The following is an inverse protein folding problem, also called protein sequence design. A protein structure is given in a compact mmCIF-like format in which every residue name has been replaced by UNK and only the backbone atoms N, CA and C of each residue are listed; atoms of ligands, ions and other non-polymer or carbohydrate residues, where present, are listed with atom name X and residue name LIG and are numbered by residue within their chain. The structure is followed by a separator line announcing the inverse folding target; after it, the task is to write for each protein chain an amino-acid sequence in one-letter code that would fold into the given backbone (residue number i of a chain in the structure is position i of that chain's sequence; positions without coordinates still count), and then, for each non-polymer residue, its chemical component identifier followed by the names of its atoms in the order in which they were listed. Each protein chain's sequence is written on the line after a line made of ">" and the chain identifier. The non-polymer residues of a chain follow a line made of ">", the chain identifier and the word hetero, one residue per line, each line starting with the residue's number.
data_IF_505245368245
#
_entry.id   IF_505245368245
#
_cell.length_a   1.000
_cell.length_b   1.000
_cell.length_c   1.000
_cell.angle_alpha   90.00
_cell.angle_beta   90.00
_cell.angle_gamma   90.00
#
_symmetry.space_group_name_H-M   'P 1'
#
loop_
_entity.id
_entity.type
_entity.pdbx_description
1 polymer ?
#
# COMPACT_ATOMS: atom_id res chain seq x y z
N UNK A 1 27.52 2.15 -23.51
CA UNK A 1 26.23 1.48 -23.28
C UNK A 1 25.23 2.22 -22.76
N UNK A 2 24.26 3.06 -23.72
CA UNK A 2 22.81 3.74 -23.06
C UNK A 2 21.89 2.28 -22.54
N UNK A 3 21.83 2.59 -20.95
CA UNK A 3 21.02 1.79 -20.90
C UNK A 3 19.64 2.85 -20.55
N UNK A 4 18.90 2.55 -21.47
CA UNK A 4 17.23 2.94 -21.67
C UNK A 4 17.12 3.15 -20.65
N UNK A 5 16.44 3.77 -19.73
CA UNK A 5 15.78 3.39 -19.05
C UNK A 5 14.81 3.06 -19.12
N UNK A 6 13.95 1.91 -18.24
CA UNK A 6 13.33 1.16 -18.12
C UNK A 6 11.53 1.77 -18.55
N UNK A 7 10.71 1.49 -19.78
CA UNK A 7 9.44 2.44 -19.54
C UNK A 7 8.36 2.16 -18.05
N UNK A 8 7.94 2.97 -18.23
CA UNK A 8 6.33 2.90 -16.84
C UNK A 8 6.06 1.55 -17.13
N UNK A 9 5.93 0.91 -17.89
CA UNK A 9 5.06 -0.71 -18.28
C UNK A 9 5.98 -1.38 -17.63
N UNK A 10 7.10 -1.16 -18.50
CA UNK A 10 8.66 -2.07 -17.77
C UNK A 10 8.79 -2.18 -16.44
N UNK A 11 8.49 -0.91 -15.40
CA UNK A 11 8.52 -0.92 -13.89
C UNK A 11 7.82 -1.61 -13.59
N UNK A 12 6.49 -0.86 -13.83
CA UNK A 12 5.11 -1.87 -13.07
C UNK A 12 5.23 -3.08 -13.35
N UNK A 13 5.30 -3.79 -14.58
CA UNK A 13 5.51 -5.11 -14.45
C UNK A 13 6.46 -5.92 -13.66
N UNK A 14 7.80 -4.78 -13.43
CA UNK A 14 8.41 -5.32 -11.99
C UNK A 14 7.85 -5.68 -10.46
N UNK A 15 6.94 -5.02 -10.19
CA UNK A 15 6.12 -4.69 -9.12
C UNK A 15 5.05 -5.97 -9.06
N UNK A 16 4.41 -5.81 -9.97
CA UNK A 16 3.42 -6.91 -10.69
C UNK A 16 3.94 -8.38 -10.66
N UNK A 17 5.46 -8.37 -11.08
CA UNK A 17 5.78 -9.67 -11.04
C UNK A 17 6.66 -10.33 -9.60
N UNK A 18 7.10 -9.45 -8.96
CA UNK A 18 7.58 -9.52 -7.74
C UNK A 18 5.84 -9.93 -6.63
N UNK A 19 5.10 -9.01 -6.78
CA UNK A 19 3.53 -9.66 -6.32
C UNK A 19 2.68 -10.85 -6.67
N UNK A 20 2.70 -11.63 -7.80
CA UNK A 20 2.48 -12.60 -8.43
C UNK A 20 3.43 -14.01 -8.21
N UNK A 21 4.17 -13.55 -6.96
CA UNK A 21 5.50 -14.81 -6.81
C UNK A 21 4.48 -15.12 -4.88
N UNK A 22 3.81 -14.06 -4.50
CA UNK A 22 3.60 -14.27 -2.90
C UNK A 22 1.57 -14.77 -3.27
N UNK A 23 1.51 -15.37 -2.17
CA UNK A 23 -0.50 -15.35 -2.41
C UNK A 23 -1.35 -13.73 -2.14
N UNK A 24 -2.13 -13.96 -2.53
CA UNK A 24 -3.17 -13.35 -3.16
C UNK A 24 -2.97 -12.10 -1.76
N UNK A 25 -3.26 -12.12 -0.33
CA UNK A 25 -3.13 -11.13 0.37
C UNK A 25 -2.03 -10.52 0.65
N UNK A 26 -0.97 -11.24 0.46
CA UNK A 26 0.35 -10.90 0.65
C UNK A 26 0.37 -9.44 -0.23
N UNK A 27 0.34 -10.61 -1.36
CA UNK A 27 0.76 -9.34 -2.79
C UNK A 27 -0.38 -8.31 -2.72
N UNK A 28 -1.50 -8.31 -2.58
CA UNK A 28 -2.13 -7.19 -2.14
C UNK A 28 -1.46 -6.19 -1.07
N UNK A 29 -0.87 -5.92 0.17
CA UNK A 29 -0.56 -5.65 0.78
C UNK A 29 1.13 -4.84 0.36
N UNK A 30 1.91 -6.02 -0.47
CA UNK A 30 3.06 -5.86 -1.46
C UNK A 30 3.08 -4.68 -2.26
N UNK A 31 1.83 -4.38 -3.11
CA UNK A 31 1.28 -3.68 -4.05
C UNK A 31 0.85 -1.92 -3.41
N UNK A 32 0.07 -2.25 -2.25
CA UNK A 32 -0.54 -1.17 -1.39
C UNK A 32 0.65 -0.50 -0.50
N UNK A 33 1.74 -1.31 -0.39
CA UNK A 33 3.19 -0.14 0.04
C UNK A 33 3.68 0.54 -0.84
N UNK A 34 3.78 0.72 -2.01
CA UNK A 34 4.40 0.68 -3.58
C UNK A 34 3.47 1.59 -3.92
N UNK A 35 2.16 1.75 -3.63
CA UNK A 35 1.27 2.99 -3.81
C UNK A 35 1.87 4.49 -4.69
N UNK A 36 2.15 4.83 -3.41
CA UNK A 36 3.33 6.53 -4.12
C UNK A 36 4.15 6.45 -5.41
N UNK A 37 4.81 4.70 -4.93
CA UNK A 37 6.05 4.69 -6.50
C UNK A 37 5.34 4.90 -7.45
N UNK A 38 3.72 3.90 -7.35
CA UNK A 38 3.49 3.02 -8.36
C UNK A 38 2.66 4.53 -9.08
N UNK A 39 2.40 5.18 -8.44
CA UNK A 39 1.64 6.41 -8.94
C UNK A 39 2.27 7.34 -9.56
N UNK A 40 3.60 7.29 -8.97
CA UNK A 40 4.79 8.35 -9.42
C UNK A 40 5.40 7.69 -10.71
N UNK A 41 4.90 6.29 -11.46
CA UNK A 41 5.43 5.74 -12.67
C UNK A 41 4.39 6.08 -13.65
N UNK A 42 3.35 6.35 -13.23
CA UNK A 42 1.89 6.49 -14.22
C UNK A 42 1.84 8.02 -13.86
N UNK A 43 2.79 9.29 -13.65
CA UNK A 43 2.16 10.47 -13.48
C UNK A 43 1.46 10.72 -12.67
N UNK A 44 1.47 10.55 -11.62
CA UNK A 44 0.32 10.68 -10.57
C UNK A 44 1.14 11.10 -9.23
N UNK A 45 0.80 12.22 -8.45
CA UNK A 45 -0.71 13.18 -8.93
C UNK A 45 -0.38 13.97 -10.87
N UNK A 46 -0.94 14.22 -11.19
CA UNK A 46 -0.52 15.37 -12.38
C UNK A 46 -0.63 16.66 -11.76
N UNK A 47 0.16 17.61 -12.40
CA UNK A 47 -0.08 19.05 -12.12
C UNK A 47 -1.70 19.81 -12.21
N UNK A 48 -2.44 19.45 -12.54
CA UNK A 48 -3.90 19.98 -12.44
C UNK A 48 -4.23 18.92 -11.17
N UNK A 49 -3.97 17.81 -10.58
CA UNK A 49 -4.60 17.27 -9.01
C UNK A 49 -3.18 18.04 -8.43
N UNK A 50 -2.06 18.57 -8.41
CA UNK A 50 -1.28 19.21 -7.62
C UNK A 50 -1.82 20.74 -7.54
N UNK A 51 -2.37 21.18 -8.09
CA UNK A 51 -3.09 22.78 -8.63
C UNK A 51 -4.75 22.45 -7.42
N UNK A 52 -5.47 21.36 -7.78
CA UNK A 52 -6.21 21.08 -6.57
C UNK A 52 -5.93 21.11 -5.55
N UNK A 53 -5.06 19.94 -5.14
CA UNK A 53 -4.64 19.42 -3.67
C UNK A 53 -4.11 21.04 -3.00
N UNK A 54 -3.79 21.79 -3.34
CA UNK A 54 -3.21 22.93 -2.74
C UNK A 54 -4.04 24.12 -2.43
N UNK A 55 -5.41 23.80 -3.05
CA UNK A 55 -6.22 24.60 -2.17
C UNK A 55 -7.30 23.96 -1.55
N UNK A 56 -7.03 22.36 -1.20
CA UNK A 56 -7.90 21.95 0.06
C UNK A 56 -7.15 22.02 1.80
N UNK A 57 -8.19 22.35 2.19
CA UNK A 57 -7.90 22.40 3.75
C UNK A 57 -7.11 21.07 4.32
N UNK A 58 -6.74 20.94 5.50
CA UNK A 58 -6.07 20.17 6.27
C UNK A 58 -7.61 18.67 6.46
N UNK A 59 -8.21 19.21 6.99
CA UNK A 59 -9.44 18.58 7.06
C UNK A 59 -10.01 18.29 5.51
N UNK A 60 -9.72 18.62 4.49
CA UNK A 60 -10.72 18.23 3.06
C UNK A 60 -9.04 17.19 2.76
N UNK A 61 -8.19 17.30 2.72
CA UNK A 61 -6.83 16.64 2.52
C UNK A 61 -7.19 15.10 3.26
N UNK A 62 -7.67 15.08 4.80
CA UNK A 62 -7.90 13.76 5.64
C UNK A 62 -9.02 13.27 4.87
N UNK A 63 -10.23 14.11 5.09
CA UNK A 63 -11.49 13.38 4.25
C UNK A 63 -10.98 12.86 2.37
N UNK A 64 -9.99 13.43 1.64
CA UNK A 64 -10.01 12.33 0.79
C UNK A 64 -8.78 11.44 0.90
N UNK A 65 -7.95 11.60 1.93
CA UNK A 65 -6.97 10.86 1.96
C UNK A 65 -7.80 9.32 2.46
N UNK A 66 -8.43 9.41 3.23
CA UNK A 66 -9.78 8.54 4.30
C UNK A 66 -10.76 7.98 2.76
N UNK A 67 -10.98 9.00 1.99
CA UNK A 67 -11.97 8.13 0.57
C UNK A 67 -11.30 7.24 0.01
N UNK A 68 -9.87 7.59 -0.27
CA UNK A 68 -8.95 6.75 -1.44
C UNK A 68 -8.16 5.50 -0.94
N UNK A 69 -8.27 5.55 0.40
CA UNK A 69 -8.33 4.05 0.89
C UNK A 69 -9.62 3.35 1.53
N UNK A 70 -10.57 3.78 1.37
CA UNK A 70 -11.65 3.14 1.37
C UNK A 70 -12.00 2.55 0.45
N UNK A 71 -11.84 3.31 -0.66
CA UNK A 71 -11.94 3.22 -2.38
C UNK A 71 -10.72 2.47 -3.09
N UNK A 72 -9.58 2.05 -2.05
CA UNK A 72 -8.15 1.52 -3.08
C UNK A 72 -9.01 0.25 -4.17
N UNK A 73 -9.72 -0.84 -3.64
CA UNK A 73 -10.58 -1.69 -4.29
C UNK A 73 -10.64 -1.13 -5.46
N UNK A 74 -11.76 -0.17 -5.93
CA UNK A 74 -12.12 0.27 -6.87
C UNK A 74 -11.21 1.20 -7.93
N UNK A 75 -9.70 1.37 -7.50
CA UNK A 75 -8.73 1.83 -7.77
C UNK A 75 -7.85 1.52 -9.09
N UNK A 76 -6.80 2.06 -9.21
CA UNK A 76 -5.64 1.21 -9.59
C UNK A 76 -4.82 -0.05 -9.63
N UNK A 77 -5.02 -0.01 -7.72
CA UNK A 77 -4.43 -1.54 -7.24
C UNK A 77 -5.63 -2.36 -7.36
N UNK A 78 -6.98 -2.48 -7.77
CA UNK A 78 -7.45 -3.22 -8.08
C UNK A 78 -6.85 -4.42 -9.40
N UNK A 79 -6.35 -3.09 -10.65
CA UNK A 79 -5.95 -3.60 -11.56
C UNK A 79 -4.38 -4.36 -11.47
N UNK A 80 -3.53 -3.98 -10.59
CA UNK A 80 -2.32 -3.94 -10.69
C UNK A 80 -2.53 -5.61 -9.56
N UNK A 81 -3.18 -5.95 -8.59
CA UNK A 81 -3.44 -7.23 -8.03
C UNK A 81 -3.86 -8.21 -8.56
N UNK A 82 -5.18 -7.85 -9.55
CA UNK A 82 -5.44 -8.84 -10.74
C UNK A 82 -4.75 -9.44 -12.27
N UNK A 83 -3.74 -8.45 -12.51
CA UNK A 83 -2.52 -8.91 -13.61
C UNK A 83 -1.71 -9.78 -12.29
N UNK A 84 -1.34 -9.47 -11.04
CA UNK A 84 -0.52 -10.38 -10.21
C UNK A 84 -1.27 -11.82 -9.76
N UNK A 85 -2.44 -11.68 -10.09
CA UNK A 85 -3.24 -12.93 -9.52
C UNK A 85 -4.44 -13.03 -10.72
N UNK A 86 -4.23 -12.96 -11.80
CA UNK A 86 -5.70 -13.36 -13.08
C UNK A 86 -6.20 -14.67 -12.59
N UNK A 87 -6.16 -15.44 -11.96
CA UNK A 87 -7.26 -16.65 -11.99
C UNK A 87 -8.43 -16.50 -10.33
N UNK A 88 -7.52 -14.87 -10.00
CA UNK A 88 -8.30 -14.37 -8.64
C UNK A 88 -9.63 -14.40 -8.71
N UNK A 89 -10.71 -14.76 -8.05
CA UNK A 89 -11.94 -14.07 -8.53
C UNK A 89 -11.83 -12.46 -7.98
N UNK A 90 -12.84 -11.71 -8.36
CA UNK A 90 -12.87 -10.54 -8.51
C UNK A 90 -12.88 -9.87 -7.07
N UNK A 91 -13.91 -10.93 -6.24
CA UNK A 91 -14.37 -10.84 -4.79
C UNK A 91 -13.06 -10.29 -3.93
N UNK A 92 -12.64 -11.80 -3.98
CA UNK A 92 -11.03 -12.18 -3.51
C UNK A 92 -10.53 -11.13 -3.58
N UNK A 93 -10.08 -10.50 -4.56
CA UNK A 93 -9.10 -8.84 -4.65
C UNK A 93 -9.10 -8.26 -4.15
N UNK A 94 -10.90 -8.15 -4.44
CA UNK A 94 -11.13 -6.64 -3.49
C UNK A 94 -11.03 -6.80 -2.25
N UNK A 95 -11.60 -7.91 -1.48
CA UNK A 95 -11.64 -8.31 0.01
C UNK A 95 -9.99 -8.71 0.30
N UNK A 96 -8.82 -8.84 -0.30
CA UNK A 96 -7.35 -8.56 -0.27
C UNK A 96 -7.21 -7.46 -0.10
N UNK A 97 -7.54 -6.58 -1.33
CA UNK A 97 -6.73 -4.97 -1.01
C UNK A 97 -8.11 -4.33 -0.33
N UNK A 98 -8.82 -4.51 0.81
CA UNK A 98 -9.69 -3.87 1.89
C UNK A 98 -8.84 -4.56 2.75
N UNK A 99 -8.54 -5.76 3.15
CA UNK A 99 -7.57 -6.09 4.08
C UNK A 99 -6.38 -5.68 4.20
N UNK A 100 -5.39 -5.43 3.00
CA UNK A 100 -4.12 -4.55 3.31
C UNK A 100 -4.20 -3.05 3.45
N UNK A 101 -4.90 -2.29 3.27
CA UNK A 101 -5.39 -1.15 3.88
C UNK A 101 -5.70 -1.59 4.95
N UNK A 102 -6.77 -2.07 5.72
CA UNK A 102 -7.30 -1.93 6.72
C UNK A 102 -6.04 -2.39 8.07
N UNK A 103 -5.51 -3.06 7.48
CA UNK A 103 -4.08 -3.85 8.05
C UNK A 103 -2.80 -2.32 8.76
N UNK A 104 -2.56 -2.18 7.34
CA UNK A 104 -1.73 -0.94 7.62
C UNK A 104 -2.31 -0.03 8.33
N UNK A 105 -3.59 0.64 8.30
CA UNK A 105 -4.46 1.89 9.00
C UNK A 105 -4.33 1.04 10.64
N UNK A 106 -4.60 0.04 10.90
CA UNK A 106 -4.39 -0.67 12.24
C UNK A 106 -2.99 -0.41 13.29
N UNK A 107 -2.28 -0.65 12.20
CA UNK A 107 -0.86 -0.60 12.58
C UNK A 107 -0.11 0.61 12.90
N UNK A 108 -0.71 1.49 11.97
CA UNK A 108 -0.70 3.45 12.27
C UNK A 108 -1.45 3.46 13.60
N UNK A 109 -2.70 3.15 13.93
CA UNK A 109 -3.73 3.59 14.62
C UNK A 109 -2.86 3.02 15.73
N UNK A 110 -2.18 2.07 16.37
CA UNK A 110 -1.60 1.15 17.16
C UNK A 110 -0.31 2.02 17.72
N UNK A 111 0.22 2.65 16.62
CA UNK A 111 1.35 3.11 16.81
C UNK A 111 1.38 4.69 18.13
N UNK A 112 1.71 4.17 18.91
CA UNK A 112 2.25 5.24 20.05
C UNK A 112 3.82 5.19 20.58
N UNK A 113 4.15 6.34 20.39
CA UNK A 113 5.93 6.63 20.37
C UNK A 113 5.90 7.12 21.94
N UNK A 114 6.43 5.77 22.98
CA UNK A 114 6.54 5.84 24.51
C UNK A 114 7.33 5.42 24.87
N UNK A 115 8.84 5.17 24.14
CA UNK A 115 10.04 4.32 23.98
C UNK A 115 10.77 4.21 23.07
N UNK A 116 11.84 3.00 23.21
CA UNK A 116 12.70 2.77 22.09
C UNK A 116 11.85 2.40 20.89
N UNK A 117 11.81 3.54 19.77
CA UNK A 117 11.27 3.54 18.68
C UNK A 117 10.97 2.37 17.74
N UNK A 118 11.69 1.64 17.40
CA UNK A 118 11.52 -0.08 16.83
C UNK A 118 10.83 -0.47 17.64
N UNK A 119 10.99 -0.84 18.76
CA UNK A 119 10.07 -1.43 19.89
C UNK A 119 8.14 -0.95 19.33
N UNK A 120 8.14 0.08 19.47
CA UNK A 120 6.99 0.61 19.33
C UNK A 120 6.56 0.14 18.20
N UNK A 121 7.30 0.31 16.83
CA UNK A 121 6.68 -0.14 15.95
C UNK A 121 6.23 -1.62 15.85
N UNK A 122 7.01 -2.53 16.09
CA UNK A 122 7.33 -4.11 16.60
C UNK A 122 5.90 -4.28 17.27
N UNK A 123 5.81 -3.52 18.65
CA UNK A 123 4.06 -3.63 19.00
C UNK A 123 3.22 -3.12 18.00
N UNK A 124 3.32 -2.28 17.54
CA UNK A 124 2.24 -1.36 16.85
C UNK A 124 1.66 -2.75 15.73
N UNK A 125 2.62 -3.29 14.94
CA UNK A 125 2.05 -4.14 13.90
C UNK A 125 1.81 -5.64 14.63
N UNK A 126 2.29 -5.64 15.88
CA UNK A 126 2.14 -7.65 16.14
C UNK A 126 0.68 -7.29 16.20
N UNK A 127 0.14 -6.04 17.62
CA UNK A 127 -1.38 -5.72 17.77
C UNK A 127 -2.46 -5.49 16.10
N UNK A 128 -1.82 -5.35 15.21
CA UNK A 128 -2.59 -5.41 13.84
C UNK A 128 -2.42 -6.55 13.40
N UNK A 129 -1.45 -7.23 13.25
CA UNK A 129 -1.24 -8.89 13.19
C UNK A 129 -2.13 -9.89 13.81
N UNK A 130 -2.65 -8.83 15.24
CA UNK A 130 -3.94 -10.05 15.69
C UNK A 130 -4.67 -9.65 15.61
N UNK A 131 -5.34 -8.40 15.01
CA UNK A 131 -6.80 -8.41 13.93
C UNK A 131 -6.80 -8.67 13.16
N UNK A 132 -5.53 -9.05 12.13
CA UNK A 132 -5.30 -9.14 10.37
C UNK A 132 -4.60 -9.92 10.27
N UNK A 133 -4.89 -11.25 10.99
CA UNK A 133 -4.32 -12.95 10.46
C UNK A 133 -4.14 -13.12 8.68
N UNK A 134 -3.35 -13.89 8.98
CA UNK A 134 -3.01 -14.58 7.43
C UNK A 134 -2.02 -14.28 6.35
N UNK A 135 -1.55 -12.94 7.26
CA UNK A 135 0.01 -12.41 6.15
C UNK A 135 1.04 -13.22 6.16
N UNK A 136 2.10 -13.81 5.73
CA UNK A 136 3.42 -14.20 5.70
C UNK A 136 4.48 -13.48 7.02
N UNK A 137 4.94 -13.72 7.42
CA UNK A 137 6.13 -13.14 8.30
C UNK A 137 6.97 -12.32 8.06
N UNK A 138 7.14 -12.64 6.59
CA UNK A 138 7.67 -11.76 5.80
C UNK A 138 7.16 -10.57 5.17
N UNK A 139 5.57 -10.83 5.52
CA UNK A 139 4.82 -9.39 5.08
C UNK A 139 4.71 -8.70 6.35
N UNK A 140 4.86 -9.08 7.58
CA UNK A 140 4.74 -8.65 8.99
C UNK A 140 5.67 -7.40 9.36
N UNK A 141 7.23 -8.74 8.70
CA UNK A 141 8.38 -7.60 8.85
C UNK A 141 8.30 -6.12 8.08
N UNK A 142 7.71 -6.57 6.58
CA UNK A 142 8.02 -5.62 5.91
C UNK A 142 6.63 -4.22 6.05
N UNK A 143 6.21 -4.52 6.83
CA UNK A 143 5.03 -3.80 7.43
C UNK A 143 5.35 -3.22 8.36
N UNK A 144 6.19 -3.28 9.20
CA UNK A 144 7.18 -2.84 10.20
C UNK A 144 8.33 -2.01 10.09
N UNK A 145 8.74 -2.17 8.66
CA UNK A 145 9.85 -1.49 8.03
C UNK A 145 8.95 -0.03 7.53
N UNK A 146 7.67 -0.36 6.46
CA UNK A 146 6.73 0.94 6.46
C UNK A 146 6.27 1.61 6.94
N UNK A 147 5.80 0.92 8.48
CA UNK A 147 5.32 1.79 9.30
C UNK A 147 6.59 2.86 10.15
N UNK A 148 7.77 2.03 9.91
CA UNK A 148 8.97 3.16 10.52
C UNK A 148 9.38 4.14 9.88
N UNK A 149 9.00 3.64 8.67
CA UNK A 149 9.58 5.14 7.05
C UNK A 149 8.48 5.94 7.27
N UNK A 150 7.03 6.12 8.22
CA UNK A 150 6.24 6.72 7.76
C UNK A 150 5.82 7.28 9.47
N UNK A 151 6.43 6.91 10.28
CA UNK A 151 6.56 7.53 11.77
C UNK A 151 7.70 8.11 12.11
N UNK A 152 8.67 8.51 11.03
CA UNK A 152 9.94 9.34 11.10
C UNK A 152 10.03 10.16 10.68
#
# INVERSE_FOLDING_TARGET
>A
MNQTEPSAEEQIAEFVASAAKQPLLDAAFELWRWRYRLDSIEGRPTAEEVRIYRTLTPQQMAERYRYERDHAHEGPMFGYVKRAHPHADDDAIRQAIITAVKFEGAAEAHFKWDGDFWACVVRAVAQAAAEYPGFLETTYRDARNNLAYYMK
#
